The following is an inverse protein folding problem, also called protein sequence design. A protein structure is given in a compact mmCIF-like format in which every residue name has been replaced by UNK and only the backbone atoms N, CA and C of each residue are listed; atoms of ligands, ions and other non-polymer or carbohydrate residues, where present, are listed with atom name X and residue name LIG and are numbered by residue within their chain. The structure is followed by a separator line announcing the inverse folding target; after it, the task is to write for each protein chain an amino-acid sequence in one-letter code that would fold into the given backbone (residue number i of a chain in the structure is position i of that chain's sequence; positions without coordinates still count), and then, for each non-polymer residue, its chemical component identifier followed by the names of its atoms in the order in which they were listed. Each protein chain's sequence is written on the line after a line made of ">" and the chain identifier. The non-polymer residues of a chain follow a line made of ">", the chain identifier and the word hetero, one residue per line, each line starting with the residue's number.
data_IF_062703588644
#
_entry.id   IF_062703588644
#
_cell.length_a   1.000
_cell.length_b   1.000
_cell.length_c   1.000
_cell.angle_alpha   90.00
_cell.angle_beta   90.00
_cell.angle_gamma   90.00
#
_symmetry.space_group_name_H-M   'P 1'
#
loop_
_entity.id
_entity.type
_entity.pdbx_description
1 polymer ?
#
# COMPACT_ATOMS: atom_id res chain seq x y z
N UNK A 1 -48.62 -38.88 58.03
CA UNK A 1 -47.64 -37.79 57.84
C UNK A 1 -47.77 -37.89 56.31
N UNK A 2 -48.68 -39.06 55.74
CA UNK A 2 -48.70 -39.24 54.18
C UNK A 2 -50.02 -38.50 53.78
N UNK A 3 -50.83 -38.20 54.15
CA UNK A 3 -52.11 -37.48 53.77
C UNK A 3 -51.84 -35.94 53.78
N UNK A 4 -50.93 -35.11 54.02
CA UNK A 4 -50.95 -34.04 53.74
C UNK A 4 -49.97 -33.55 52.57
N UNK A 5 -49.62 -34.56 51.35
CA UNK A 5 -49.14 -34.50 50.29
C UNK A 5 -50.20 -34.63 49.84
N UNK A 6 -51.64 -35.36 49.49
CA UNK A 6 -52.42 -35.39 48.54
C UNK A 6 -53.35 -34.55 48.23
N UNK A 7 -53.96 -33.86 49.51
CA UNK A 7 -54.58 -32.28 49.42
C UNK A 7 -54.12 -31.20 48.88
N UNK A 8 -52.62 -31.29 48.32
CA UNK A 8 -51.99 -29.76 48.17
C UNK A 8 -51.28 -29.90 46.82
N UNK A 9 -51.91 -31.19 45.84
CA UNK A 9 -51.01 -31.24 44.73
C UNK A 9 -50.79 -30.25 43.78
N UNK A 10 -52.12 -29.18 43.84
CA UNK A 10 -51.46 -28.46 42.82
C UNK A 10 -50.74 -27.33 42.91
N UNK A 11 -50.65 -27.00 44.75
CA UNK A 11 -49.65 -26.19 45.42
C UNK A 11 -48.34 -26.87 45.04
N UNK A 12 -47.91 -28.13 45.67
CA UNK A 12 -46.60 -28.83 45.17
C UNK A 12 -45.93 -28.69 43.23
N UNK A 13 -47.37 -28.96 42.73
CA UNK A 13 -46.95 -28.38 41.60
C UNK A 13 -46.43 -27.21 41.27
N UNK A 14 -46.90 -26.18 41.70
CA UNK A 14 -46.46 -24.96 41.49
C UNK A 14 -45.28 -24.41 42.34
N UNK A 15 -44.80 -25.36 43.38
CA UNK A 15 -43.54 -25.07 43.78
C UNK A 15 -42.41 -26.21 43.44
N UNK A 16 -42.59 -27.05 42.38
CA UNK A 16 -42.20 -27.95 41.86
C UNK A 16 -41.71 -27.00 40.55
N UNK A 17 -42.78 -26.30 39.75
CA UNK A 17 -42.48 -25.31 38.78
C UNK A 17 -41.45 -24.12 38.80
N UNK A 18 -41.58 -23.60 40.12
CA UNK A 18 -40.96 -22.15 40.91
C UNK A 18 -39.18 -23.08 40.91
N UNK A 19 -39.11 -24.15 41.28
CA UNK A 19 -37.72 -24.29 41.70
C UNK A 19 -37.11 -25.18 40.27
N UNK A 20 -38.18 -25.74 39.46
CA UNK A 20 -37.37 -25.72 38.14
C UNK A 20 -36.61 -24.22 37.23
N UNK A 21 -37.93 -23.35 37.43
CA UNK A 21 -37.81 -22.16 36.79
C UNK A 21 -36.35 -21.15 37.40
N UNK A 22 -36.33 -21.67 38.36
CA UNK A 22 -34.98 -20.94 39.54
C UNK A 22 -33.92 -21.92 39.69
N UNK A 23 -33.65 -23.20 38.96
CA UNK A 23 -33.07 -23.95 38.54
C UNK A 23 -31.95 -23.61 37.46
N UNK A 24 -33.33 -23.46 35.92
CA UNK A 24 -32.71 -23.24 35.07
C UNK A 24 -32.37 -21.86 35.18
N UNK A 25 -32.68 -20.73 35.67
CA UNK A 25 -32.43 -19.02 36.33
C UNK A 25 -31.30 -19.05 36.36
N UNK A 26 -30.57 -19.93 36.93
CA UNK A 26 -29.60 -19.88 37.65
C UNK A 26 -28.11 -20.99 36.88
N UNK A 27 -28.83 -21.59 36.28
CA UNK A 27 -27.40 -21.92 34.90
C UNK A 27 -27.38 -20.86 33.52
N UNK A 28 -28.40 -19.94 33.39
CA UNK A 28 -28.46 -18.92 32.80
C UNK A 28 -27.45 -17.97 33.11
N UNK A 29 -27.05 -17.33 34.78
CA UNK A 29 -26.34 -16.75 35.48
C UNK A 29 -25.31 -17.36 35.81
N UNK A 30 -25.26 -18.63 36.10
CA UNK A 30 -23.53 -19.08 36.35
C UNK A 30 -22.96 -19.58 34.96
N UNK A 31 -23.31 -19.92 34.11
CA UNK A 31 -22.86 -20.31 32.42
C UNK A 31 -23.03 -18.82 31.64
N UNK A 32 -23.70 -17.56 32.49
CA UNK A 32 -23.52 -16.76 31.83
C UNK A 32 -23.93 -16.55 30.51
N UNK A 33 -25.06 -15.01 30.28
CA UNK A 33 -24.79 -14.43 29.19
C UNK A 33 -23.11 -14.15 28.91
N UNK A 34 -22.83 -15.29 28.20
CA UNK A 34 -21.21 -14.96 27.57
C UNK A 34 -21.08 -13.68 26.86
N UNK A 35 -20.52 -12.94 27.39
CA UNK A 35 -20.16 -11.55 26.06
C UNK A 35 -19.65 -11.88 25.51
N UNK A 36 -20.33 -12.02 24.31
CA UNK A 36 -20.21 -12.53 22.73
C UNK A 36 -19.01 -11.14 22.70
N UNK A 37 -17.68 -11.39 23.44
CA UNK A 37 -17.07 -10.32 22.87
C UNK A 37 -16.72 -11.18 22.08
N UNK A 38 -16.61 -10.34 20.64
CA UNK A 38 -15.96 -10.96 19.16
C UNK A 38 -14.22 -10.27 19.86
N UNK A 39 -13.25 -11.29 20.43
CA UNK A 39 -12.20 -11.85 20.67
C UNK A 39 -11.65 -11.33 19.71
N UNK A 40 -11.73 -10.10 18.65
CA UNK A 40 -10.97 -10.20 17.65
C UNK A 40 -9.45 -10.57 17.65
N UNK A 41 -9.43 -12.02 16.92
CA UNK A 41 -8.23 -12.78 16.81
C UNK A 41 -7.26 -12.12 16.40
N UNK A 42 -6.41 -11.52 17.45
CA UNK A 42 -4.73 -10.59 16.91
C UNK A 42 -4.02 -11.27 17.02
N UNK A 43 -2.71 -11.20 17.16
CA UNK A 43 -1.49 -11.67 16.42
C UNK A 43 -0.20 -10.85 17.74
N UNK A 44 -0.41 -9.72 17.78
CA UNK A 44 -0.16 -8.68 18.84
C UNK A 44 -0.79 -7.24 19.18
N UNK A 45 0.01 -7.20 20.07
CA UNK A 45 -0.82 -5.87 20.91
C UNK A 45 0.36 -5.11 20.70
N UNK A 46 0.63 -4.00 20.65
CA UNK A 46 1.62 -2.37 20.62
C UNK A 46 0.73 -1.61 21.36
N UNK A 47 1.04 -1.39 22.30
CA UNK A 47 0.41 -0.34 23.93
C UNK A 47 -1.00 -0.55 22.93
N UNK A 48 -1.88 0.29 23.36
CA UNK A 48 -3.64 0.18 23.08
C UNK A 48 -3.68 -0.20 21.14
N UNK A 49 -2.81 -0.41 20.48
CA UNK A 49 -3.13 -0.74 19.53
C UNK A 49 -2.63 -1.90 19.25
N UNK A 50 -4.16 -2.94 18.55
CA UNK A 50 -4.14 -4.39 18.55
C UNK A 50 -3.93 -4.15 16.91
N UNK A 51 -3.07 -5.20 16.54
CA UNK A 51 -2.94 -5.97 14.93
C UNK A 51 -3.57 -7.59 14.78
N UNK A 52 -4.60 -7.09 14.46
CA UNK A 52 -5.81 -8.28 14.06
C UNK A 52 -5.36 -9.15 13.24
N UNK A 53 -5.48 -10.46 13.20
CA UNK A 53 -5.31 -11.66 12.53
C UNK A 53 -5.66 -11.69 10.82
N UNK A 54 -6.56 -10.39 10.63
CA UNK A 54 -7.08 -10.36 9.62
C UNK A 54 -5.91 -9.56 9.06
N UNK A 55 -5.75 -8.71 9.65
CA UNK A 55 -4.65 -7.57 8.89
C UNK A 55 -3.39 -8.27 8.67
N UNK A 56 -2.53 -9.38 9.98
CA UNK A 56 -1.72 -9.79 9.40
C UNK A 56 -1.96 -11.29 8.41
N UNK A 57 -2.99 -11.69 7.83
CA UNK A 57 -3.08 -12.64 6.88
C UNK A 57 -3.23 -11.73 5.46
N UNK A 58 -3.78 -10.07 5.25
CA UNK A 58 -4.19 -10.13 4.46
C UNK A 58 -2.97 -9.30 3.75
N UNK A 59 -2.05 -9.06 4.95
CA UNK A 59 -0.36 -8.42 4.69
C UNK A 59 0.40 -9.24 3.99
N UNK A 60 0.18 -10.77 4.73
CA UNK A 60 1.08 -11.76 4.24
C UNK A 60 0.51 -12.39 3.18
N UNK A 61 -0.78 -12.50 2.32
CA UNK A 61 -1.37 -12.80 1.32
C UNK A 61 -0.71 -12.12 0.06
N UNK A 62 -0.79 -10.33 0.53
CA UNK A 62 -0.15 -9.54 -0.39
C UNK A 62 1.29 -9.69 -0.82
N UNK A 63 2.08 -9.72 0.39
CA UNK A 63 3.64 -10.29 0.51
C UNK A 63 4.09 -11.56 -0.92
N UNK A 64 3.10 -12.87 -0.27
CA UNK A 64 3.50 -13.20 -0.75
C UNK A 64 2.80 -13.79 -2.50
N UNK A 65 1.56 -12.87 -2.83
CA UNK A 65 1.57 -12.63 -4.29
C UNK A 65 2.68 -11.74 -5.15
N UNK A 66 3.23 -10.52 -4.64
CA UNK A 66 3.88 -10.20 -5.02
C UNK A 66 5.28 -11.59 -5.30
N UNK A 67 5.21 -11.95 -4.21
CA UNK A 67 6.85 -12.56 -4.38
C UNK A 67 6.63 -13.76 -5.72
N UNK A 68 5.36 -14.21 -5.61
CA UNK A 68 4.76 -15.28 -6.99
C UNK A 68 5.04 -14.37 -8.28
N UNK A 69 4.25 -13.29 -8.48
CA UNK A 69 4.60 -12.60 -9.50
C UNK A 69 6.07 -12.24 -9.90
N UNK A 70 7.00 -11.85 -9.46
CA UNK A 70 8.00 -11.68 -9.76
C UNK A 70 8.99 -12.85 -10.00
N UNK A 71 8.16 -14.30 -10.15
CA UNK A 71 9.25 -15.20 -10.95
C UNK A 71 9.51 -16.27 -9.43
N UNK A 72 9.65 -15.53 -8.29
CA UNK A 72 10.45 -16.52 -7.02
C UNK A 72 9.01 -17.34 -6.56
N UNK A 73 9.17 -18.43 -6.58
CA UNK A 73 9.23 -20.06 -5.76
C UNK A 73 10.09 -20.03 -4.69
N UNK A 74 11.02 -18.58 -4.42
CA UNK A 74 11.81 -18.63 -3.38
C UNK A 74 11.20 -18.15 -2.48
N UNK A 75 11.34 -19.59 -1.39
CA UNK A 75 10.47 -19.55 -0.03
C UNK A 75 11.39 -18.50 1.15
N UNK A 76 10.93 -17.63 0.79
CA UNK A 76 11.28 -16.47 2.01
C UNK A 76 11.19 -16.83 3.11
N UNK A 77 12.29 -17.25 3.84
CA UNK A 77 12.78 -17.87 5.22
C UNK A 77 12.26 -16.57 6.19
N UNK A 78 11.18 -16.73 7.23
CA UNK A 78 10.70 -16.00 8.06
C UNK A 78 9.75 -15.04 7.59
N UNK A 79 9.09 -15.07 6.63
CA UNK A 79 8.19 -13.91 5.88
C UNK A 79 7.38 -13.82 6.90
N UNK A 80 6.90 -14.93 7.37
CA UNK A 80 5.73 -14.68 8.75
C UNK A 80 6.58 -13.47 9.74
N UNK A 81 7.17 -14.16 10.23
CA UNK A 81 7.80 -13.06 11.01
C UNK A 81 8.00 -11.25 11.34
N UNK A 82 8.86 -11.23 9.58
CA UNK A 82 9.11 -9.88 8.86
C UNK A 82 7.75 -9.07 8.37
N UNK A 83 6.66 -10.05 8.22
CA UNK A 83 5.15 -9.50 8.03
C UNK A 83 4.80 -8.54 9.73
N UNK A 84 4.99 -10.02 10.29
CA UNK A 84 4.82 -9.06 11.76
C UNK A 84 5.35 -8.07 12.21
N UNK A 85 7.32 -7.97 12.41
CA UNK A 85 7.70 -7.23 12.56
C UNK A 85 7.76 -5.40 12.12
N UNK A 86 6.80 -5.61 10.52
CA UNK A 86 6.48 -4.78 9.70
C UNK A 86 5.43 -3.89 10.24
N UNK A 87 4.19 -4.48 10.59
CA UNK A 87 2.93 -4.45 11.47
C UNK A 87 3.39 -3.58 12.55
N UNK A 88 4.04 -4.35 13.54
CA UNK A 88 4.21 -3.64 14.86
C UNK A 88 5.42 -2.19 14.37
N UNK A 89 6.21 -2.44 13.44
CA UNK A 89 6.74 -1.06 13.29
C UNK A 89 5.82 -0.04 12.90
N UNK A 90 5.14 0.03 12.47
CA UNK A 90 3.94 0.55 11.63
C UNK A 90 3.10 0.96 12.69
N UNK A 91 2.69 0.32 13.60
CA UNK A 91 1.54 0.62 15.18
C UNK A 91 2.35 1.02 15.52
N UNK A 92 3.40 1.56 16.07
CA UNK A 92 4.90 2.15 16.84
C UNK A 92 4.93 3.43 15.85
N UNK A 93 5.04 3.73 14.75
CA UNK A 93 4.98 4.98 14.10
C UNK A 93 3.85 5.41 14.22
N UNK A 94 2.65 4.92 13.92
CA UNK A 94 1.90 5.60 14.30
C UNK A 94 1.12 6.25 15.65
N UNK A 95 1.46 5.59 16.80
CA UNK A 95 1.20 5.80 17.98
C UNK A 95 2.27 7.09 18.63
N UNK A 96 3.38 6.83 17.99
CA UNK A 96 4.46 8.09 17.96
C UNK A 96 4.11 9.15 17.48
N UNK A 97 3.19 9.37 16.16
CA UNK A 97 2.53 10.15 15.28
C UNK A 97 1.62 11.09 16.03
N UNK A 98 0.72 10.36 16.70
CA UNK A 98 -0.37 10.92 17.90
C UNK A 98 0.33 11.28 19.25
N UNK A 99 1.15 10.66 20.01
CA UNK A 99 1.65 10.91 20.66
C UNK A 99 2.42 12.75 20.62
N UNK A 100 3.50 12.99 18.87
CA UNK A 100 3.20 14.56 18.40
C UNK A 100 2.56 15.41 18.20
N UNK A 101 1.17 14.79 17.71
CA UNK A 101 0.11 15.66 17.11
C UNK A 101 0.29 15.92 16.15
N UNK A 102 1.13 15.05 15.06
CA UNK A 102 1.15 15.18 13.73
C UNK A 102 0.03 14.79 12.61
N UNK A 103 -0.38 15.93 12.43
CA UNK A 103 -1.48 15.78 11.84
C UNK A 103 -1.43 15.58 10.30
N UNK A 104 -3.02 14.12 10.37
CA UNK A 104 -2.71 14.10 8.33
C UNK A 104 -4.10 15.43 7.46
N UNK A 105 -3.36 16.38 7.13
CA UNK A 105 -4.91 17.25 7.15
C UNK A 105 -5.82 17.01 5.20
N UNK A 106 -6.86 17.34 5.67
CA UNK A 106 -7.25 16.83 4.65
C UNK A 106 -7.05 17.44 2.89
N UNK A 107 -6.50 18.60 3.12
CA UNK A 107 -5.96 19.14 2.17
C UNK A 107 -4.29 18.21 1.68
N UNK A 108 -3.75 17.36 2.25
CA UNK A 108 -2.65 16.50 1.94
C UNK A 108 -3.52 15.06 1.50
N UNK A 109 -4.42 14.98 2.55
CA UNK A 109 -5.55 13.66 1.58
C UNK A 109 -5.49 13.66 0.26
N UNK A 110 -6.45 14.74 -0.01
CA UNK A 110 -7.07 15.39 -1.12
C UNK A 110 -5.69 15.39 -2.31
N UNK A 111 -4.78 16.25 -2.02
CA UNK A 111 -3.21 16.12 -2.71
C UNK A 111 -3.17 14.65 -2.91
N UNK A 112 -3.18 14.26 -2.28
CA UNK A 112 -2.44 12.57 -1.89
C UNK A 112 -3.27 12.00 -3.55
N UNK A 113 -4.61 11.36 -3.01
CA UNK A 113 -5.35 11.33 -3.46
C UNK A 113 -5.45 11.45 -5.18
N UNK A 114 -5.49 12.98 -5.26
CA UNK A 114 -5.77 13.37 -6.20
C UNK A 114 -4.63 13.41 -7.59
N UNK A 115 -3.01 12.97 -6.59
CA UNK A 115 -1.45 12.52 -7.56
C UNK A 115 -2.00 10.93 -8.07
N UNK A 116 -2.88 10.38 -7.54
CA UNK A 116 -2.87 8.76 -8.16
C UNK A 116 -3.41 8.84 -9.31
N UNK A 117 -2.48 8.36 -10.08
CA UNK A 117 -2.99 7.81 -11.88
C UNK A 117 -4.16 6.86 -12.03
N UNK A 118 -4.60 6.33 -10.74
CA UNK A 118 -5.21 5.21 -11.15
C UNK A 118 -6.65 5.95 -11.03
N UNK A 119 -6.48 7.15 -9.96
CA UNK A 119 -8.10 7.77 -9.61
C UNK A 119 -8.36 8.89 -10.62
N UNK A 120 -7.03 8.97 -12.05
CA UNK A 120 -7.53 9.81 -12.64
C UNK A 120 -8.01 9.59 -14.48
N UNK A 121 -9.01 10.70 -15.04
CA UNK A 121 -9.67 10.78 -16.47
C UNK A 121 -8.62 11.84 -17.42
N UNK A 122 -7.97 11.37 -17.96
CA UNK A 122 -7.23 12.14 -18.84
C UNK A 122 -6.50 13.22 -18.07
N UNK A 123 -5.74 12.44 -16.99
CA UNK A 123 -4.49 13.49 -16.14
C UNK A 123 -5.32 14.09 -14.93
N UNK A 124 -6.09 14.14 -14.79
CA UNK A 124 -7.36 14.61 -14.19
C UNK A 124 -7.97 13.58 -12.89
N UNK A 125 -8.22 14.09 -11.48
CA UNK A 125 -8.90 13.48 -10.76
C UNK A 125 -10.24 13.19 -11.11
N UNK A 126 -10.85 11.71 -10.85
CA UNK A 126 -12.06 11.54 -11.48
C UNK A 126 -12.69 10.92 -10.46
N UNK A 127 -13.99 11.11 -9.75
CA UNK A 127 -14.74 10.72 -9.06
C UNK A 127 -15.16 9.26 -9.00
N UNK A 128 -15.76 8.91 -10.14
CA UNK A 128 -16.02 7.42 -11.08
C UNK A 128 -15.22 6.57 -11.25
N UNK A 129 -14.04 6.95 -11.29
CA UNK A 129 -13.08 6.15 -11.49
C UNK A 129 -12.24 5.72 -10.37
N UNK A 130 -11.74 6.75 -9.15
CA UNK A 130 -12.14 6.88 -7.80
C UNK A 130 -12.85 5.61 -7.14
N UNK A 131 -13.97 6.02 -7.42
CA UNK A 131 -15.35 4.72 -6.64
C UNK A 131 -15.11 3.24 -7.29
N UNK A 132 -15.06 3.34 -8.95
CA UNK A 132 -14.67 2.18 -9.31
C UNK A 132 -13.80 1.21 -8.76
N UNK A 133 -12.36 1.82 -8.99
CA UNK A 133 -11.20 0.97 -8.39
C UNK A 133 -11.65 0.65 -6.68
N UNK A 134 -12.13 1.42 -5.86
CA UNK A 134 -12.33 0.98 -4.45
C UNK A 134 -13.41 -0.79 -4.66
N UNK A 135 -14.59 -0.45 -5.49
CA UNK A 135 -14.97 -0.96 -5.16
C UNK A 135 -14.90 -2.29 -5.86
N UNK A 136 -13.80 -2.45 -6.84
CA UNK A 136 -12.72 -3.45 -7.31
C UNK A 136 -12.12 -4.35 -6.62
N UNK A 137 -11.73 -2.91 -5.59
CA UNK A 137 -11.05 -3.92 -4.28
C UNK A 137 -11.91 -4.18 -2.78
N UNK A 138 -13.20 -3.92 -2.87
CA UNK A 138 -13.57 -4.22 -2.13
C UNK A 138 -13.82 -3.34 -0.81
N UNK A 139 -13.13 -2.28 -0.94
CA UNK A 139 -12.45 -1.33 -0.21
C UNK A 139 -13.73 0.23 0.10
N UNK A 140 -14.23 0.50 0.99
CA UNK A 140 -14.84 1.65 1.23
C UNK A 140 -14.66 2.78 1.37
N UNK A 141 -14.95 4.17 0.97
CA UNK A 141 -14.31 5.82 0.66
C UNK A 141 -13.52 5.62 2.46
N UNK A 142 -14.21 5.44 3.41
CA UNK A 142 -14.04 6.06 4.67
C UNK A 142 -12.50 4.86 4.63
N UNK A 143 -12.78 3.86 4.93
CA UNK A 143 -11.46 2.67 4.50
C UNK A 143 -10.01 3.05 4.66
N UNK A 144 -10.37 3.47 3.13
CA UNK A 144 -9.41 4.02 2.31
C UNK A 144 -8.78 5.51 2.86
N UNK A 145 -9.61 6.60 2.37
CA UNK A 145 -9.52 7.55 3.35
C UNK A 145 -7.89 8.06 4.81
N UNK A 146 -9.35 7.06 5.18
CA UNK A 146 -8.35 6.84 6.75
C UNK A 146 -6.95 5.80 6.62
N UNK A 147 -6.36 4.68 5.47
CA UNK A 147 -5.51 4.52 5.36
C UNK A 147 -4.53 5.40 4.97
N UNK A 148 -4.90 5.96 3.88
CA UNK A 148 -4.35 7.57 3.22
C UNK A 148 -3.58 8.47 4.47
N UNK A 149 -4.60 8.55 5.07
CA UNK A 149 -4.41 9.74 6.16
C UNK A 149 -3.24 8.51 7.53
N UNK A 150 -3.13 7.49 7.37
CA UNK A 150 -2.45 6.70 8.37
C UNK A 150 -1.11 6.68 7.66
N UNK A 151 -0.97 6.93 6.43
CA UNK A 151 0.13 7.07 5.38
C UNK A 151 0.86 8.32 5.47
N UNK A 152 -0.09 9.17 5.57
CA UNK A 152 0.69 10.66 5.47
C UNK A 152 1.37 10.90 7.10
N UNK A 153 1.08 10.04 7.81
CA UNK A 153 1.55 10.72 9.35
C UNK A 153 2.88 9.65 9.63
N UNK A 154 2.84 8.48 8.38
CA UNK A 154 4.19 7.55 8.50
C UNK A 154 4.87 8.23 7.67
N UNK A 155 4.58 8.44 6.84
CA UNK A 155 6.15 9.58 6.08
C UNK A 155 6.26 10.72 6.60
N UNK A 156 5.23 11.38 7.18
CA UNK A 156 5.69 12.81 8.20
C UNK A 156 6.88 12.50 9.22
N UNK A 157 6.06 11.30 9.98
CA UNK A 157 7.46 10.70 11.29
C UNK A 157 8.50 10.32 10.85
N UNK A 158 8.60 9.56 9.41
CA UNK A 158 10.11 9.22 8.85
C UNK A 158 10.75 10.49 8.51
N UNK A 159 10.39 11.21 8.06
CA UNK A 159 10.52 12.59 7.45
C UNK A 159 11.46 13.24 8.61
N UNK A 160 10.66 13.24 9.71
CA UNK A 160 11.16 14.05 11.15
C UNK A 160 12.67 12.71 11.77
N UNK A 161 12.11 11.92 11.78
CA UNK A 161 13.60 11.48 12.23
C UNK A 161 14.65 11.39 11.04
N UNK A 162 13.99 11.29 9.83
CA UNK A 162 15.65 11.65 9.01
C UNK A 162 16.28 13.10 9.60
N UNK A 163 14.99 13.76 9.50
CA UNK A 163 15.77 15.69 9.67
C UNK A 163 16.49 15.12 11.04
N UNK A 164 15.55 14.91 11.95
CA UNK A 164 17.02 14.60 13.48
C UNK A 164 18.10 14.36 13.44
N UNK A 165 18.14 13.42 12.57
CA UNK A 165 19.29 12.59 11.92
C UNK A 165 20.38 13.60 11.76
N UNK A 166 20.55 14.86 10.90
CA UNK A 166 21.36 15.47 10.82
C UNK A 166 20.94 16.83 11.83
N UNK A 167 22.48 16.21 12.85
CA UNK A 167 23.05 17.39 13.51
C UNK A 167 23.69 18.37 11.86
N UNK A 168 22.93 19.46 10.98
CA UNK A 168 23.70 20.33 10.82
C UNK A 168 23.88 21.16 11.15
N UNK A 169 25.96 21.28 10.78
CA UNK A 169 26.74 22.19 11.69
C UNK A 169 25.84 23.82 11.39
N UNK A 170 26.02 24.52 11.60
CA UNK A 170 25.48 26.25 11.27
C UNK A 170 25.62 26.40 10.15
N UNK A 171 26.93 26.14 9.17
CA UNK A 171 27.68 26.10 7.88
C UNK A 171 27.02 25.52 7.45
N UNK A 172 26.49 24.29 7.05
CA UNK A 172 25.51 23.14 6.40
C UNK A 172 23.97 23.84 6.42
N UNK A 173 23.75 24.09 7.55
CA UNK A 173 21.86 25.14 7.14
C UNK A 173 22.46 26.54 6.60
N UNK A 174 23.39 27.31 6.44
CA UNK A 174 23.48 28.28 5.74
C UNK A 174 23.78 28.10 4.15
N UNK A 175 24.16 27.40 4.01
CA UNK A 175 24.62 26.27 2.71
C UNK A 175 23.37 25.84 2.16
N UNK A 176 22.39 24.62 2.83
CA UNK A 176 21.53 24.75 2.36
C UNK A 176 20.30 26.13 1.52
N UNK A 177 20.22 26.59 2.94
CA UNK A 177 19.33 28.30 2.78
C UNK A 177 19.76 28.72 1.70
N UNK A 178 20.91 28.91 1.24
CA UNK A 178 21.47 29.82 0.29
C UNK A 178 21.30 28.94 -1.19
N UNK A 179 21.18 27.00 -1.07
CA UNK A 179 21.25 27.06 -2.24
C UNK A 179 19.97 27.08 -2.78
N UNK A 180 18.60 26.37 -1.55
CA UNK A 180 17.32 26.86 -2.37
C UNK A 180 17.05 28.27 -2.35
N UNK A 181 17.37 29.76 -2.09
CA UNK A 181 17.21 30.65 -2.72
C UNK A 181 18.29 31.25 -3.80
N UNK A 182 18.69 30.32 -4.47
CA UNK A 182 19.34 30.36 -5.26
C UNK A 182 18.91 30.79 -6.90
N UNK A 183 18.76 31.46 -7.10
CA UNK A 183 18.29 31.82 -8.37
C UNK A 183 19.21 31.69 -9.60
N UNK A 184 19.22 30.57 -10.13
CA UNK A 184 20.25 30.22 -11.24
C UNK A 184 19.49 31.35 -12.66
N UNK A 185 20.72 32.15 -13.07
CA UNK A 185 20.46 33.06 -13.83
C UNK A 185 21.20 32.49 -15.05
N UNK A 186 20.19 31.66 -15.88
CA UNK A 186 20.25 30.72 -17.16
C UNK A 186 20.46 31.52 -18.96
N UNK A 187 21.86 31.96 -18.65
CA UNK A 187 22.50 32.59 -20.21
C UNK A 187 22.48 31.67 -21.23
N UNK A 188 21.19 31.61 -21.91
CA UNK A 188 21.82 30.22 -22.99
C UNK A 188 21.83 31.31 -24.56
N UNK A 189 21.98 30.87 -25.45
CA UNK A 189 21.98 31.16 -26.75
C UNK A 189 21.53 29.79 -27.47
N UNK A 190 20.16 30.35 -28.04
CA UNK A 190 19.63 29.35 -29.08
C UNK A 190 20.00 29.66 -30.24
N UNK A 191 20.90 28.74 -30.86
CA UNK A 191 21.60 28.28 -32.55
C UNK A 191 20.40 27.92 -32.97
N UNK A 192 19.50 28.51 -33.65
CA UNK A 192 18.67 27.65 -34.38
C UNK A 192 19.23 26.76 -35.49
N UNK A 193 18.52 25.60 -36.17
CA UNK A 193 19.66 24.72 -36.57
C UNK A 193 20.00 25.30 -38.75
N UNK A 194 18.90 26.02 -38.52
CA UNK A 194 18.98 27.21 -40.13
C UNK A 194 20.15 27.95 -39.99
N UNK A 195 20.92 27.96 -38.96
CA UNK A 195 22.29 28.93 -38.73
C UNK A 195 23.32 28.27 -39.91
N UNK A 196 23.02 27.04 -39.62
CA UNK A 196 24.07 25.87 -40.37
C UNK A 196 23.96 25.99 -41.70
N UNK A 197 22.65 25.74 -42.53
CA UNK A 197 21.88 25.77 -44.08
C UNK A 197 22.87 26.36 -44.92
N UNK A 198 22.75 27.81 -43.90
CA UNK A 198 23.75 29.15 -44.96
C UNK A 198 25.14 28.87 -45.07
N UNK A 199 25.51 28.13 -43.85
CA UNK A 199 27.30 27.71 -43.77
C UNK A 199 28.05 26.76 -44.27
N UNK A 200 26.87 25.84 -44.17
CA UNK A 200 27.06 24.06 -44.61
C UNK A 200 27.69 24.56 -46.35
N UNK A 201 28.84 24.83 -46.52
CA UNK A 201 29.32 25.18 -47.85
C UNK A 201 29.17 23.83 -49.10
N UNK A 202 29.29 22.69 -48.32
CA UNK A 202 29.76 21.44 -49.25
C UNK A 202 28.64 20.67 -48.83
N UNK A 203 28.21 20.33 -49.64
CA UNK A 203 26.99 18.88 -49.76
C UNK A 203 28.54 17.98 -49.63
N UNK A 204 28.62 17.28 -49.00
CA UNK A 204 29.81 15.90 -49.08
C UNK A 204 29.78 15.38 -50.67
N UNK A 205 30.69 15.61 -51.00
CA UNK A 205 31.10 14.27 -52.31
C UNK A 205 30.97 13.16 -51.99
N UNK A 206 30.35 12.33 -52.73
CA UNK A 206 30.53 10.80 -53.18
C UNK A 206 31.29 9.85 -52.70
N UNK A 207 32.82 10.90 -52.69
CA UNK A 207 33.84 9.76 -51.72
C UNK A 207 33.90 10.08 -50.67
N UNK A 208 33.87 11.12 -50.55
CA UNK A 208 33.78 11.31 -48.52
C UNK A 208 32.17 10.38 -48.12
N UNK A 209 31.81 10.32 -48.81
CA UNK A 209 30.33 9.84 -48.15
C UNK A 209 31.16 7.75 -48.04
N UNK A 210 31.28 7.72 -49.08
CA UNK A 210 31.95 6.20 -49.14
C UNK A 210 33.33 6.21 -48.24
N UNK A 211 33.80 6.84 -48.30
CA UNK A 211 35.17 6.64 -46.86
C UNK A 211 34.12 6.74 -45.57
N UNK A 212 33.51 7.44 -45.57
CA UNK A 212 32.63 7.72 -44.42
C UNK A 212 32.01 6.34 -43.75
N UNK A 213 31.25 6.14 -44.96
CA UNK A 213 30.46 4.65 -44.64
C UNK A 213 31.56 3.22 -44.54
N UNK A 214 32.39 2.92 -45.47
CA UNK A 214 33.41 2.45 -45.11
C UNK A 214 34.33 2.37 -44.13
N UNK A 215 34.43 3.19 -42.95
CA UNK A 215 34.84 3.68 -41.86
C UNK A 215 33.99 2.87 -40.61
N UNK A 216 32.17 3.17 -41.13
CA UNK A 216 31.11 2.77 -40.38
C UNK A 216 30.50 2.07 -40.29
N UNK A 217 31.02 0.50 -40.91
CA UNK A 217 30.10 -0.24 -41.62
C UNK A 217 29.31 -0.91 -40.74
N UNK A 218 30.10 -1.20 -39.70
CA UNK A 218 29.73 -1.87 -38.54
C UNK A 218 28.50 -0.92 -37.78
N UNK A 219 28.31 0.11 -37.97
CA UNK A 219 26.70 0.91 -37.40
C UNK A 219 25.77 0.73 -38.13
N UNK A 220 26.08 0.59 -39.31
CA UNK A 220 24.86 0.73 -40.68
C UNK A 220 24.75 -1.18 -40.96
N UNK A 221 25.04 -2.14 -39.51
CA UNK A 221 24.66 -3.08 -40.34
C UNK A 221 23.31 -3.84 -39.34
N UNK A 222 22.43 -4.53 -40.27
CA UNK A 222 21.24 -4.62 -40.20
C UNK A 222 21.50 -6.38 -39.24
N UNK A 223 20.92 -6.38 -38.07
CA UNK A 223 21.09 -7.88 -37.48
C UNK A 223 20.82 -8.63 -38.52
N UNK A 224 21.05 -10.11 -37.95
CA UNK A 224 21.28 -11.28 -39.05
C UNK A 224 19.65 -11.37 -39.07
N UNK A 225 18.50 -11.30 -40.09
CA UNK A 225 17.79 -11.66 -40.51
C UNK A 225 17.29 -12.91 -40.63
N UNK A 226 16.56 -14.23 -40.44
CA UNK A 226 16.45 -15.85 -40.42
C UNK A 226 15.13 -15.65 -41.37
N UNK A 227 15.21 -16.19 -42.64
CA UNK A 227 13.90 -16.17 -43.18
C UNK A 227 13.39 -17.95 -43.10
N UNK A 228 12.52 -18.19 -42.45
CA UNK A 228 12.29 -19.39 -42.05
C UNK A 228 11.12 -19.71 -42.90
N UNK A 229 10.78 -20.75 -43.82
CA UNK A 229 9.73 -21.48 -44.03
C UNK A 229 9.35 -22.80 -43.67
N UNK A 230 8.33 -22.95 -43.02
CA UNK A 230 7.72 -24.08 -42.26
C UNK A 230 6.51 -24.49 -42.95
N UNK A 231 6.24 -25.69 -42.13
CA UNK A 231 4.93 -26.21 -42.51
C UNK A 231 4.24 -26.63 -41.28
N UNK A 232 3.26 -26.24 -40.98
CA UNK A 232 2.25 -26.55 -40.26
C UNK A 232 1.70 -27.80 -39.75
N UNK A 233 1.51 -28.78 -39.10
CA UNK A 233 1.09 -30.12 -38.89
C UNK A 233 -0.36 -29.78 -37.69
N UNK A 234 -1.58 -29.46 -38.10
CA UNK A 234 -2.50 -29.53 -37.08
C UNK A 234 -2.65 -31.34 -36.73
N UNK A 235 -2.49 -31.25 -35.06
CA UNK A 235 -2.68 -32.97 -34.96
C UNK A 235 -3.91 -33.24 -34.10
N UNK A 236 -5.56 -32.25 -35.06
CA UNK A 236 -6.27 -33.09 -35.03
C UNK A 236 -7.34 -33.39 -36.27
N UNK A 237 -6.27 -33.81 -36.57
CA UNK A 237 -7.03 -34.85 -38.13
C UNK A 237 -5.58 -36.02 -38.48
#
# INVERSE_FOLDING_TARGET
>A
MLSSIRNNRKALSIVLWLVIIAFVATIFVVWGVGEQTNTLSYVAKVNDKIITYEEYQNRYKLADDEIRRYGGAVQIDNLSKRILESLIAEKVMLIEAEKLNIPATDLELVSYIRSIPSFQSNGVFNLDQYEAVLRNNGLTTEIYEKSVKDEIKRTKMTSLIYQTQSIADDKEIENEYNYRKSIINLKYAAIPLNTFEKTAQSKPSDNELKAYYDMTKEVYRVPAEIKLKYITFDKNK
#
